data_IF_127002592882
#
_entry.id   IF_127002592882
#
_cell.length_a   1.000
_cell.length_b   1.000
_cell.length_c   1.000
_cell.angle_alpha   90.00
_cell.angle_beta   90.00
_cell.angle_gamma   90.00
#
_symmetry.space_group_name_H-M   'P 1'
#
loop_
_entity.id
_entity.type
_entity.pdbx_description
1 polymer ?
#
# COMPACT_ATOMS: atom_id res chain seq x y z
N UNK A 1 -8.57 -5.46 25.79
CA UNK A 1 -7.27 -5.80 25.35
C UNK A 1 -6.72 -7.26 26.32
N UNK A 2 -6.32 -7.92 25.74
CA UNK A 2 -6.45 -9.21 27.02
C UNK A 2 -5.52 -9.31 27.64
N UNK A 3 -5.25 -9.59 29.19
CA UNK A 3 -4.36 -9.79 29.51
C UNK A 3 -3.08 -9.97 29.00
N UNK A 4 -2.81 -10.97 28.24
CA UNK A 4 -2.12 -11.61 28.24
C UNK A 4 -1.37 -10.88 26.61
N UNK A 5 -2.26 -9.65 26.18
CA UNK A 5 -1.27 -9.42 25.11
C UNK A 5 -0.79 -7.69 25.71
N UNK A 6 -1.28 -7.56 26.35
CA UNK A 6 -0.91 -6.08 26.91
C UNK A 6 0.98 -6.78 27.94
N UNK A 7 0.60 -7.89 28.29
CA UNK A 7 1.90 -8.36 28.97
C UNK A 7 3.04 -8.56 27.60
N UNK A 8 2.34 -9.49 27.09
CA UNK A 8 3.66 -9.50 25.06
C UNK A 8 4.14 -8.52 24.91
N UNK A 9 3.01 -7.30 24.90
CA UNK A 9 3.65 -5.72 23.95
C UNK A 9 4.08 -5.04 25.32
N UNK A 10 4.01 -5.23 26.84
CA UNK A 10 4.97 -4.75 27.56
C UNK A 10 6.14 -5.19 27.53
N UNK A 11 6.89 -6.48 27.35
CA UNK A 11 8.09 -7.38 27.36
C UNK A 11 8.71 -6.74 25.97
N UNK A 12 8.03 -6.62 25.32
CA UNK A 12 9.12 -5.88 24.08
C UNK A 12 8.74 -5.17 23.85
N UNK A 13 8.67 -4.52 24.17
CA UNK A 13 8.77 -2.88 24.65
C UNK A 13 9.94 -2.51 25.47
N UNK A 14 9.80 -3.10 26.42
CA UNK A 14 10.94 -3.08 27.45
C UNK A 14 12.29 -3.75 26.98
N UNK A 15 12.16 -4.88 26.37
CA UNK A 15 13.49 -5.74 25.31
C UNK A 15 13.86 -4.90 24.22
N UNK A 16 12.71 -4.42 24.04
CA UNK A 16 13.15 -3.19 22.50
C UNK A 16 14.13 -1.58 23.20
N UNK A 17 13.63 -1.42 24.46
CA UNK A 17 14.34 -0.20 24.64
C UNK A 17 15.69 -0.58 25.37
N UNK A 18 15.91 -1.83 26.07
CA UNK A 18 16.95 -2.08 26.48
C UNK A 18 17.87 -2.63 25.09
N UNK A 19 17.69 -3.22 24.21
CA UNK A 19 18.45 -3.27 22.83
C UNK A 19 18.70 -2.30 21.96
N UNK A 20 17.97 -0.98 21.95
CA UNK A 20 17.98 0.46 21.44
C UNK A 20 19.09 1.18 22.51
N UNK A 21 18.89 0.84 23.33
CA UNK A 21 20.03 1.17 24.16
C UNK A 21 21.87 0.49 24.29
N UNK A 22 21.74 -0.30 23.70
CA UNK A 22 22.94 -1.15 23.13
C UNK A 22 23.40 -1.43 21.73
N UNK A 23 22.73 -0.33 21.04
CA UNK A 23 22.96 0.04 19.78
C UNK A 23 24.03 0.75 19.92
N UNK A 24 24.93 0.42 18.34
CA UNK A 24 26.52 0.93 18.35
C UNK A 24 26.41 2.58 18.01
N UNK A 25 27.47 2.78 18.17
CA UNK A 25 27.91 4.55 18.35
C UNK A 25 27.86 4.53 16.86
N UNK A 26 27.34 5.83 16.64
CA UNK A 26 27.52 6.46 14.76
C UNK A 26 28.76 6.59 14.70
N UNK A 27 29.70 6.34 15.13
CA UNK A 27 31.40 6.36 14.58
C UNK A 27 31.67 4.95 14.39
N UNK A 28 30.97 3.83 14.62
CA UNK A 28 31.01 2.47 14.45
C UNK A 28 30.89 2.21 12.55
N UNK A 29 32.11 1.74 11.70
CA UNK A 29 31.49 1.44 10.34
C UNK A 29 30.26 0.93 10.26
N UNK A 30 29.21 1.02 9.54
CA UNK A 30 27.96 0.46 8.72
C UNK A 30 28.37 -1.14 8.80
N UNK A 31 29.08 -1.38 8.16
CA UNK A 31 29.13 -3.11 8.20
C UNK A 31 29.57 -3.57 9.34
N UNK A 32 30.35 -3.25 10.52
CA UNK A 32 30.72 -3.71 11.72
C UNK A 32 28.87 -3.02 12.43
N UNK A 33 29.02 -2.00 12.50
CA UNK A 33 27.32 -2.12 13.05
C UNK A 33 25.88 -2.89 12.92
N UNK A 34 26.03 -2.86 12.05
CA UNK A 34 25.35 -4.09 11.22
C UNK A 34 25.00 -5.91 11.76
N UNK A 35 26.27 -5.74 12.37
CA UNK A 35 26.34 -7.35 12.48
C UNK A 35 26.85 -7.21 14.09
N UNK A 36 26.04 -5.68 15.13
CA UNK A 36 25.88 -6.35 16.09
C UNK A 36 24.65 -7.41 16.33
N UNK A 37 25.22 -7.61 17.66
CA UNK A 37 23.67 -8.68 18.44
C UNK A 37 22.61 -7.63 18.13
N UNK A 38 22.66 -6.48 18.68
CA UNK A 38 21.33 -5.43 19.26
C UNK A 38 20.74 -5.36 17.79
N UNK A 39 21.38 -4.78 16.99
CA UNK A 39 20.89 -4.47 15.43
C UNK A 39 19.94 -5.74 15.10
N UNK A 40 21.41 -6.66 15.23
CA UNK A 40 20.23 -8.03 14.73
C UNK A 40 18.86 -8.29 15.17
N UNK A 41 18.87 -8.29 16.66
CA UNK A 41 17.97 -8.85 17.39
C UNK A 41 16.82 -7.77 17.02
N UNK A 42 16.77 -6.16 16.40
CA UNK A 42 15.59 -5.37 16.77
C UNK A 42 15.38 -5.60 14.99
N UNK A 43 16.48 -6.06 14.38
CA UNK A 43 15.67 -6.71 12.67
C UNK A 43 14.89 -7.78 12.86
N UNK A 44 15.08 -8.97 13.76
CA UNK A 44 14.74 -9.93 13.80
C UNK A 44 12.56 -9.36 14.46
N UNK A 45 12.75 -8.90 15.94
CA UNK A 45 11.60 -8.01 16.06
C UNK A 45 10.42 -7.60 15.18
N UNK A 46 11.48 -6.81 14.62
CA UNK A 46 10.59 -6.23 13.48
C UNK A 46 9.83 -6.94 12.32
N UNK A 47 11.08 -7.81 11.98
CA UNK A 47 10.25 -8.47 10.69
C UNK A 47 9.17 -9.71 11.79
N UNK A 48 9.61 -9.95 12.68
CA UNK A 48 8.79 -11.05 13.34
C UNK A 48 7.44 -10.20 13.50
N UNK A 49 7.32 -9.16 13.91
CA UNK A 49 5.95 -7.59 14.31
C UNK A 49 5.37 -7.54 12.97
N UNK A 50 6.06 -7.17 12.02
CA UNK A 50 5.69 -7.52 10.65
C UNK A 50 5.16 -8.73 9.85
N UNK A 51 5.42 -10.08 10.58
CA UNK A 51 5.25 -10.99 9.98
C UNK A 51 3.86 -11.27 10.74
N UNK A 52 3.36 -11.28 12.24
CA UNK A 52 2.09 -11.63 12.69
C UNK A 52 1.47 -10.08 12.07
N UNK A 53 1.92 -8.82 11.63
CA UNK A 53 0.87 -7.90 11.31
C UNK A 53 0.63 -8.21 10.69
N UNK A 54 0.77 -9.22 8.74
CA UNK A 54 0.78 -9.11 7.62
C UNK A 54 -0.22 -10.29 7.79
N UNK A 55 0.20 -11.66 8.84
CA UNK A 55 -0.62 -12.82 8.84
C UNK A 55 -2.01 -12.69 9.79
N UNK A 56 -2.14 -11.74 10.44
CA UNK A 56 -3.31 -11.18 11.13
C UNK A 56 -4.16 -10.70 10.45
N UNK A 57 -3.70 -9.65 10.15
CA UNK A 57 -4.60 -8.72 8.97
C UNK A 57 -5.40 -9.59 7.88
N UNK A 58 -4.27 -10.74 6.91
CA UNK A 58 -5.11 -11.32 6.27
C UNK A 58 -5.67 -12.13 6.68
N UNK A 59 -5.90 -12.91 7.58
CA UNK A 59 -6.68 -14.24 8.37
C UNK A 59 -7.98 -13.30 8.55
N UNK A 60 -7.83 -12.29 9.16
CA UNK A 60 -8.79 -11.42 9.88
C UNK A 60 -10.03 -10.96 8.36
N UNK A 61 -8.96 -10.06 7.67
CA UNK A 61 -9.72 -10.00 6.26
C UNK A 61 -10.25 -10.83 5.44
N UNK A 62 -9.78 -11.98 5.57
CA UNK A 62 -10.44 -12.97 4.41
C UNK A 62 -11.31 -13.47 5.36
N UNK A 63 -11.25 -13.79 6.83
CA UNK A 63 -11.83 -14.26 8.07
C UNK A 63 -13.42 -13.50 7.59
N UNK A 64 -13.14 -12.04 7.81
CA UNK A 64 -14.38 -11.29 7.98
C UNK A 64 -14.88 -11.02 6.79
N UNK A 65 -14.15 -11.17 5.40
CA UNK A 65 -15.11 -11.00 3.97
C UNK A 65 -15.86 -12.40 3.83
N UNK A 66 -15.17 -13.12 4.08
CA UNK A 66 -15.99 -14.63 3.68
C UNK A 66 -17.15 -15.22 4.47
N UNK A 67 -17.39 -14.84 6.49
CA UNK A 67 -18.19 -15.12 6.89
C UNK A 67 -19.73 -13.92 6.58
N UNK A 68 -19.35 -12.61 5.53
CA UNK A 68 -20.10 -12.18 6.00
C UNK A 68 -20.60 -11.74 4.15
N UNK A 69 -21.29 -12.57 3.86
CA UNK A 69 -21.75 -12.75 2.32
C UNK A 69 -22.12 -11.19 1.98
N UNK A 70 -22.72 -10.21 2.79
CA UNK A 70 -23.01 -8.62 2.31
C UNK A 70 -21.79 -8.19 2.21
N UNK A 71 -20.76 -8.38 2.49
CA UNK A 71 -19.44 -7.86 2.55
C UNK A 71 -18.65 -8.35 1.70
N UNK A 72 -18.63 -9.24 1.33
CA UNK A 72 -18.00 -10.28 0.32
C UNK A 72 -18.91 -9.30 -1.52
N UNK A 73 -20.20 -9.71 -1.37
CA UNK A 73 -21.04 -8.67 -2.61
C UNK A 73 -20.61 -7.70 -2.58
N UNK A 74 -19.84 -6.78 -1.78
CA UNK A 74 -19.85 -5.50 -1.96
C UNK A 74 -18.38 -4.98 -2.05
N UNK A 75 -17.54 -6.01 -1.58
CA UNK A 75 -16.02 -5.89 -2.21
C UNK A 75 -15.89 -6.49 -3.57
N UNK A 76 -16.66 -7.18 -4.06
CA UNK A 76 -16.67 -7.64 -5.67
C UNK A 76 -17.07 -6.78 -6.28
N UNK A 77 -18.49 -5.54 -5.86
CA UNK A 77 -18.35 -4.89 -6.32
C UNK A 77 -17.87 -3.61 -6.40
N UNK A 78 -17.17 -3.39 -5.90
CA UNK A 78 -15.83 -2.17 -5.58
C UNK A 78 -14.66 -3.09 -6.32
N UNK A 79 -14.50 -4.26 -6.91
CA UNK A 79 -13.11 -5.01 -7.31
C UNK A 79 -14.07 -4.67 -8.78
N UNK A 80 -15.00 -5.35 -9.00
CA UNK A 80 -15.46 -5.08 -10.41
C UNK A 80 -15.52 -3.77 -10.98
N UNK A 81 -15.82 -2.89 -10.33
CA UNK A 81 -16.27 -1.03 -10.65
C UNK A 81 -14.62 -0.91 -10.68
N UNK A 82 -13.77 -1.16 -10.13
CA UNK A 82 -12.27 -0.77 -9.96
C UNK A 82 -11.70 -1.37 -11.70
N UNK A 83 -11.84 -2.41 -11.89
CA UNK A 83 -11.31 -3.13 -13.08
C UNK A 83 -12.07 -2.70 -14.35
N UNK A 84 -13.59 -2.67 -14.28
CA UNK A 84 -14.01 -1.76 -15.21
C UNK A 84 -13.22 -0.27 -15.80
N UNK A 85 -13.09 0.24 -14.62
CA UNK A 85 -12.48 1.74 -14.68
C UNK A 85 -10.68 1.14 -15.52
N UNK A 86 -10.12 0.30 -14.72
CA UNK A 86 -8.81 0.33 -15.45
C UNK A 86 -9.04 -0.34 -17.02
N UNK A 87 -9.78 -1.16 -17.53
CA UNK A 87 -10.45 -1.56 -18.68
C UNK A 87 -10.89 -0.24 -19.36
N UNK A 88 -11.74 0.22 -19.52
CA UNK A 88 -11.33 1.91 -19.75
C UNK A 88 -10.21 2.25 -20.40
N UNK A 89 -9.63 2.72 -18.91
CA UNK A 89 -8.46 3.60 -19.17
C UNK A 89 -8.08 2.32 -20.09
N UNK A 90 -7.52 1.37 -19.78
CA UNK A 90 -6.37 1.05 -20.70
C UNK A 90 -6.82 0.86 -22.27
N UNK A 91 -8.11 0.89 -22.95
CA UNK A 91 -8.83 1.07 -24.11
C UNK A 91 -8.70 2.45 -24.51
N UNK A 92 -8.70 3.62 -23.79
CA UNK A 92 -8.39 4.89 -24.06
C UNK A 92 -6.68 5.22 -23.88
N UNK A 93 -5.88 4.42 -23.47
CA UNK A 93 -4.26 4.57 -23.44
C UNK A 93 -3.84 3.85 -25.04
N UNK A 94 -3.21 5.15 -25.95
CA UNK A 94 -2.13 4.62 -26.62
C UNK A 94 -1.16 4.86 -26.20
N UNK A 95 -0.07 3.77 -26.96
CA UNK A 95 1.10 2.97 -26.88
C UNK A 95 1.85 3.87 -27.90
N UNK A 96 1.21 3.86 -29.08
CA UNK A 96 1.45 4.53 -30.54
C UNK A 96 2.05 5.78 -31.18
N UNK A 97 1.73 6.68 -30.51
CA UNK A 97 1.57 8.19 -30.25
C UNK A 97 2.61 8.68 -30.43
N UNK A 98 4.00 8.12 -30.69
CA UNK A 98 5.14 9.11 -30.76
C UNK A 98 6.22 8.96 -29.83
N UNK A 99 5.17 8.18 -28.36
CA UNK A 99 6.32 9.09 -27.13
C UNK A 99 7.45 7.91 -27.03
N UNK A 100 7.27 6.55 -27.59
CA UNK A 100 8.23 5.86 -27.27
C UNK A 100 9.71 6.55 -28.37
N UNK A 101 9.28 7.26 -29.37
CA UNK A 101 10.63 7.72 -30.25
C UNK A 101 11.01 9.61 -29.56
N UNK A 102 9.95 9.82 -28.91
CA UNK A 102 10.28 11.22 -28.32
C UNK A 102 10.85 10.90 -26.85
N UNK A 103 10.95 9.46 -26.50
CA UNK A 103 11.49 9.25 -25.16
C UNK A 103 13.19 8.67 -25.33
N UNK A 104 12.91 8.25 -26.65
CA UNK A 104 14.08 7.66 -27.24
C UNK A 104 15.01 8.89 -27.37
N UNK A 105 14.73 10.13 -28.35
CA UNK A 105 15.27 11.14 -28.47
C UNK A 105 15.84 11.62 -26.94
N UNK A 106 15.40 11.20 -25.98
CA UNK A 106 15.89 11.77 -24.42
C UNK A 106 16.98 11.20 -23.63
N UNK A 107 17.12 10.22 -24.28
CA UNK A 107 18.12 9.24 -24.09
C UNK A 107 17.47 7.87 -23.36
N UNK A 108 16.43 8.29 -23.04
CA UNK A 108 15.06 6.81 -22.41
C UNK A 108 14.85 5.74 -23.23
N UNK A 109 15.03 4.53 -22.65
CA UNK A 109 14.58 3.56 -23.44
C UNK A 109 13.12 3.25 -23.02
N UNK A 110 12.06 2.99 -24.01
CA UNK A 110 11.10 2.38 -23.31
C UNK A 110 10.53 1.69 -24.78
N UNK A 111 9.54 0.73 -24.11
CA UNK A 111 8.75 0.00 -25.37
C UNK A 111 7.24 0.78 -25.26
N UNK A 112 5.83 0.33 -26.62
CA UNK A 112 4.93 1.35 -26.52
C UNK A 112 4.24 0.48 -25.62
N UNK A 113 4.06 -0.76 -24.82
CA UNK A 113 3.97 -1.86 -24.33
C UNK A 113 3.81 -0.91 -22.72
N UNK A 114 5.19 -0.52 -22.37
CA UNK A 114 5.56 0.73 -21.17
C UNK A 114 5.16 2.07 -21.15
N UNK A 115 4.56 2.44 -22.60
CA UNK A 115 3.97 3.76 -22.70
C UNK A 115 2.67 3.75 -22.37
N UNK A 116 2.02 2.30 -22.79
CA UNK A 116 0.66 2.44 -22.78
C UNK A 116 -0.04 1.96 -21.76
N UNK A 117 1.09 1.59 -20.51
CA UNK A 117 0.59 0.97 -19.60
C UNK A 117 0.66 2.18 -18.41
N UNK A 118 1.76 3.10 -18.66
CA UNK A 118 1.61 4.65 -18.24
C UNK A 118 0.30 5.48 -18.51
N UNK A 119 0.07 4.89 -19.51
CA UNK A 119 -0.85 6.31 -19.64
C UNK A 119 -2.13 5.42 -19.31
N UNK A 120 -2.55 4.23 -19.59
CA UNK A 120 -3.07 3.47 -18.28
C UNK A 120 -3.12 3.88 -17.16
N UNK A 121 -2.34 3.97 -16.20
CA UNK A 121 -2.55 4.21 -15.30
C UNK A 121 -2.52 5.98 -15.07
N UNK A 122 -2.14 6.66 -15.73
CA UNK A 122 -2.72 8.15 -15.91
C UNK A 122 -3.86 7.94 -16.23
N UNK A 123 -4.78 7.38 -17.01
CA UNK A 123 -6.48 7.67 -17.31
C UNK A 123 -6.91 6.89 -16.28
N UNK A 124 -6.49 5.68 -15.63
CA UNK A 124 -7.06 5.32 -14.32
C UNK A 124 -7.04 6.34 -13.06
N UNK A 125 -5.95 7.20 -12.59
CA UNK A 125 -5.91 8.02 -11.94
C UNK A 125 -6.96 9.12 -11.98
N UNK A 126 -6.69 10.07 -13.34
CA UNK A 126 -7.80 10.74 -14.17
C UNK A 126 -9.43 10.35 -13.81
N UNK A 127 -9.78 9.64 -14.27
CA UNK A 127 -11.00 8.72 -14.28
C UNK A 127 -11.43 8.97 -12.70
N UNK A 128 -10.73 8.09 -11.56
CA UNK A 128 -10.83 8.20 -10.27
C UNK A 128 -10.79 9.47 -9.86
N UNK A 129 -10.24 10.92 -10.17
CA UNK A 129 -9.86 11.64 -9.38
C UNK A 129 -10.74 12.30 -9.43
N UNK A 130 -11.73 12.36 -11.05
CA UNK A 130 -13.11 13.13 -10.88
C UNK A 130 -14.22 12.51 -10.37
N UNK A 131 -14.47 10.82 -10.24
CA UNK A 131 -15.35 10.82 -9.52
C UNK A 131 -15.10 10.69 -8.17
N UNK A 132 -14.13 11.06 -8.10
CA UNK A 132 -13.92 11.31 -6.29
C UNK A 132 -14.43 12.98 -5.85
N UNK A 133 -14.35 13.67 -7.33
CA UNK A 133 -14.10 15.19 -7.04
C UNK A 133 -15.91 15.00 -6.94
N UNK A 134 -16.37 14.28 -8.19
CA UNK A 134 -17.97 14.37 -8.13
C UNK A 134 -18.61 13.88 -6.96
N UNK A 135 -18.28 12.57 -6.33
CA UNK A 135 -18.53 12.65 -5.34
C UNK A 135 -19.03 13.16 -3.86
N UNK A 136 -17.59 13.85 -3.57
CA UNK A 136 -17.45 14.87 -2.56
C UNK A 136 -18.13 15.52 -2.55
N UNK A 137 -18.51 16.48 -4.31
CA UNK A 137 -19.37 17.47 -4.31
C UNK A 137 -21.13 17.23 -4.09
N UNK A 138 -21.57 16.08 -4.46
CA UNK A 138 -22.68 15.61 -4.58
C UNK A 138 -23.18 15.37 -2.84
N UNK A 139 -22.19 15.06 -2.15
CA UNK A 139 -21.99 14.63 -0.68
C UNK A 139 -22.28 15.93 0.00
N UNK A 140 -21.47 17.03 -0.54
CA UNK A 140 -21.97 17.95 0.19
C UNK A 140 -23.04 18.82 0.13
N UNK A 141 -23.32 18.24 -1.54
CA UNK A 141 -24.80 19.37 -1.50
C UNK A 141 -25.93 18.65 -0.65
N UNK A 142 -25.79 17.09 -0.89
CA UNK A 142 -26.72 16.62 -0.29
C UNK A 142 -27.20 16.67 1.57
N UNK A 143 -25.50 16.64 1.66
CA UNK A 143 -25.93 17.09 3.25
C UNK A 143 -26.18 18.48 3.50
N UNK A 144 -26.22 19.54 2.86
CA UNK A 144 -27.33 20.69 2.51
C UNK A 144 -28.01 21.13 2.98
N UNK A 145 -28.74 20.35 1.51
CA UNK A 145 -30.19 20.10 1.01
C UNK A 145 -30.96 19.44 2.27
N UNK A 146 -30.50 18.20 2.93
CA UNK A 146 -31.15 17.37 3.42
C UNK A 146 -31.37 17.99 5.64
N UNK A 147 -30.91 19.25 5.49
CA UNK A 147 -31.46 20.28 6.70
C UNK A 147 -32.81 20.70 6.05
#
# INVERSE_FOLDING_TARGET
MNRIVKIVLAVLGVLSAILWYQLPSKDVPVGEAVQSGAMNFMFIITYLLLGIAVVVSLLFTLKNLFSNPKSLKKTLFIIVGFLLVVAIAYVLSDGADGTVEAMASRGVATTESTVKKIGMGLNVFFILTVVAVGSMIWGGIKKMSSK
#
